data_IF_372485509233
#
_entry.id   IF_372485509233
#
_cell.length_a   1.000
_cell.length_b   1.000
_cell.length_c   1.000
_cell.angle_alpha   90.00
_cell.angle_beta   90.00
_cell.angle_gamma   90.00
#
_symmetry.space_group_name_H-M   'P 1'
#
loop_
_entity.id
_entity.type
_entity.pdbx_description
1 polymer ?
#
# COMPACT_ATOMS: atom_id res chain seq x y z
N UNK A 1 23.65 -15.67 -8.11
CA UNK A 1 23.40 -15.25 -9.75
C UNK A 1 24.54 -14.72 -10.33
N UNK A 2 24.96 -15.72 -11.79
CA UNK A 2 26.29 -15.68 -12.16
C UNK A 2 26.73 -14.68 -12.94
N UNK A 3 27.77 -14.11 -13.61
CA UNK A 3 27.72 -12.67 -13.78
C UNK A 3 27.29 -12.69 -15.51
N UNK A 4 27.35 -13.65 -16.22
CA UNK A 4 26.92 -13.37 -17.14
C UNK A 4 25.71 -13.28 -17.29
N UNK A 5 24.63 -14.03 -16.54
CA UNK A 5 23.29 -14.02 -16.06
C UNK A 5 23.10 -12.42 -15.82
N UNK A 6 23.73 -11.86 -15.69
CA UNK A 6 23.62 -10.57 -14.61
C UNK A 6 23.69 -9.54 -16.11
N UNK A 7 24.83 -9.70 -16.84
CA UNK A 7 24.71 -9.02 -17.69
C UNK A 7 23.68 -9.31 -18.54
N UNK A 8 23.38 -10.44 -18.84
CA UNK A 8 22.21 -10.66 -20.14
C UNK A 8 21.36 -9.82 -19.44
N UNK A 9 20.64 -9.66 -18.00
CA UNK A 9 19.91 -9.17 -17.70
C UNK A 9 20.14 -7.88 -17.89
N UNK A 10 21.62 -6.92 -17.49
CA UNK A 10 21.37 -5.22 -18.04
C UNK A 10 21.24 -4.94 -19.07
N UNK A 11 21.43 -6.00 -20.65
CA UNK A 11 21.21 -5.63 -21.97
C UNK A 11 20.15 -5.62 -22.17
N UNK A 12 19.08 -6.68 -21.87
CA UNK A 12 17.98 -6.94 -22.15
C UNK A 12 17.25 -5.54 -21.19
N UNK A 13 17.69 -5.06 -20.40
CA UNK A 13 16.66 -3.90 -19.56
C UNK A 13 17.16 -2.73 -20.48
N UNK A 14 18.54 -2.46 -21.57
CA UNK A 14 18.82 -1.00 -21.87
C UNK A 14 17.79 -1.32 -23.00
N UNK A 15 17.38 -2.40 -23.90
CA UNK A 15 16.44 -3.14 -25.06
C UNK A 15 15.03 -3.06 -24.31
N UNK A 16 14.56 -2.79 -23.34
CA UNK A 16 12.92 -3.25 -22.66
C UNK A 16 12.68 -2.13 -22.01
N UNK A 17 13.64 -1.40 -21.37
CA UNK A 17 12.98 -0.44 -20.06
C UNK A 17 11.99 0.64 -20.68
N UNK A 18 10.47 0.42 -20.25
CA UNK A 18 9.01 1.25 -20.29
C UNK A 18 10.46 2.89 -19.80
N UNK A 19 9.78 3.38 -20.63
CA UNK A 19 9.67 4.89 -20.74
C UNK A 19 9.13 5.61 -19.63
N UNK A 20 8.89 5.77 -18.32
CA UNK A 20 8.43 6.04 -17.24
C UNK A 20 8.94 7.48 -16.23
N UNK A 21 7.96 8.42 -16.28
CA UNK A 21 8.23 9.80 -15.90
C UNK A 21 9.37 9.83 -14.63
N UNK A 22 9.87 8.90 -13.75
CA UNK A 22 10.75 8.89 -12.60
C UNK A 22 12.08 8.31 -13.18
N UNK A 23 11.89 7.54 -14.30
CA UNK A 23 13.22 7.10 -14.80
C UNK A 23 13.79 7.48 -16.04
N UNK A 24 15.15 8.08 -16.03
CA UNK A 24 15.75 8.89 -16.92
C UNK A 24 16.23 8.00 -17.77
N UNK A 25 16.04 8.79 -19.10
CA UNK A 25 16.45 8.13 -20.48
C UNK A 25 18.15 7.39 -20.57
N UNK A 26 18.93 8.42 -20.11
CA UNK A 26 20.26 7.33 -19.44
C UNK A 26 20.06 6.54 -18.37
N UNK A 27 19.88 5.32 -18.56
CA UNK A 27 20.14 4.38 -17.35
C UNK A 27 21.34 4.62 -16.78
N UNK A 28 22.27 5.14 -17.11
CA UNK A 28 23.37 5.09 -16.11
C UNK A 28 22.99 6.51 -15.44
N UNK A 29 22.51 7.01 -15.66
CA UNK A 29 22.34 8.44 -15.10
C UNK A 29 21.73 8.25 -13.47
N UNK A 30 22.62 8.98 -12.34
CA UNK A 30 21.66 8.67 -10.81
C UNK A 30 20.27 9.49 -10.90
N UNK A 31 19.57 9.57 -10.25
CA UNK A 31 18.25 10.15 -10.32
C UNK A 31 17.93 10.86 -8.83
N UNK A 32 17.30 11.89 -9.12
CA UNK A 32 17.13 12.35 -7.37
C UNK A 32 16.48 11.55 -6.45
N UNK A 33 16.77 11.42 -5.51
CA UNK A 33 17.15 10.90 -3.91
C UNK A 33 14.69 11.03 -3.90
N UNK A 34 14.58 12.03 -4.13
CA UNK A 34 13.42 12.64 -4.08
C UNK A 34 12.45 12.03 -4.71
N UNK A 35 13.11 11.76 -6.28
CA UNK A 35 12.18 11.19 -7.12
C UNK A 35 11.79 9.80 -6.85
N UNK A 36 12.72 9.80 -6.34
CA UNK A 36 12.72 7.79 -6.37
C UNK A 36 12.07 7.23 -5.22
N UNK A 37 12.26 8.25 -3.96
CA UNK A 37 11.25 8.10 -2.81
C UNK A 37 10.04 7.89 -3.12
N UNK A 38 9.45 9.46 -4.02
CA UNK A 38 8.01 9.67 -3.99
C UNK A 38 7.46 8.49 -5.11
N UNK A 39 8.38 8.14 -5.94
CA UNK A 39 7.77 6.99 -6.90
C UNK A 39 7.94 5.70 -6.66
N UNK A 40 8.84 5.29 -5.72
CA UNK A 40 8.49 3.78 -5.25
C UNK A 40 7.47 3.35 -4.09
N UNK A 41 7.00 5.14 -3.45
CA UNK A 41 6.10 4.96 -1.89
C UNK A 41 4.76 4.98 -2.63
N UNK A 42 4.32 5.54 -4.02
CA UNK A 42 3.37 5.38 -5.31
C UNK A 42 3.24 4.50 -5.26
N UNK A 43 4.14 3.72 -5.94
CA UNK A 43 4.07 2.03 -6.18
C UNK A 43 3.45 0.97 -5.24
N UNK A 44 3.75 1.65 -4.34
CA UNK A 44 3.55 0.14 -3.04
C UNK A 44 2.16 0.13 -3.17
N UNK A 45 2.20 -0.87 -3.70
CA UNK A 45 0.17 -1.83 -4.11
C UNK A 45 -0.47 -1.00 -5.06
N UNK A 46 0.56 -0.38 -5.71
CA UNK A 46 -0.64 0.66 -6.78
C UNK A 46 0.23 0.13 -8.42
N UNK A 47 -0.66 0.06 -9.36
CA UNK A 47 -0.04 0.13 -10.55
C UNK A 47 0.73 0.98 -11.00
N UNK A 48 1.62 0.91 -12.33
CA UNK A 48 2.58 1.78 -12.82
C UNK A 48 1.47 2.30 -13.61
N UNK A 49 0.74 2.15 -14.62
CA UNK A 49 -0.15 2.90 -15.23
C UNK A 49 -1.24 3.81 -14.22
N UNK A 50 -1.51 3.41 -13.28
CA UNK A 50 -2.16 4.52 -12.33
C UNK A 50 -1.03 5.91 -11.95
N UNK A 51 -0.07 5.11 -11.14
CA UNK A 51 1.25 6.41 -10.45
C UNK A 51 1.73 7.26 -11.69
N UNK A 52 1.80 6.92 -12.88
CA UNK A 52 2.15 7.52 -13.73
C UNK A 52 1.91 9.64 -14.16
N UNK A 53 0.52 9.48 -14.11
CA UNK A 53 -0.24 10.88 -13.63
C UNK A 53 -0.03 11.70 -12.69
N UNK A 54 -0.29 10.31 -11.54
CA UNK A 54 -0.28 10.77 -10.29
C UNK A 54 1.42 11.67 -9.50
N UNK A 55 2.19 10.76 -10.30
CA UNK A 55 3.82 11.15 -10.08
C UNK A 55 3.86 12.64 -11.01
N UNK A 56 3.65 12.85 -12.13
CA UNK A 56 3.92 14.12 -12.76
C UNK A 56 3.04 15.27 -11.90
N UNK A 57 1.90 15.20 -11.66
CA UNK A 57 0.98 16.04 -11.56
C UNK A 57 1.70 16.60 -9.57
N UNK A 58 2.01 15.31 -9.17
CA UNK A 58 2.83 15.45 -7.53
C UNK A 58 4.14 16.50 -7.96
N UNK A 59 5.43 16.01 -8.67
CA UNK A 59 6.42 16.52 -9.19
C UNK A 59 5.99 17.81 -9.57
N UNK A 60 5.20 18.27 -10.56
CA UNK A 60 4.84 19.53 -10.65
C UNK A 60 4.79 20.56 -9.57
N UNK A 61 3.80 20.27 -8.63
CA UNK A 61 3.49 20.81 -7.12
C UNK A 61 4.46 21.03 -5.79
N UNK A 62 5.03 19.75 -6.02
CA UNK A 62 5.74 19.89 -5.02
C UNK A 62 7.34 19.05 -5.65
N UNK A 63 7.79 19.80 -6.39
CA UNK A 63 9.54 19.73 -6.92
C UNK A 63 10.40 19.19 -6.19
N UNK A 64 10.76 19.72 -4.94
CA UNK A 64 11.55 19.43 -3.95
C UNK A 64 11.10 18.90 -2.74
N UNK A 65 12.08 18.74 -1.68
CA UNK A 65 11.63 18.27 -0.28
C UNK A 65 11.17 19.88 0.50
N UNK A 66 11.41 20.48 0.22
CA UNK A 66 11.26 21.52 1.25
C UNK A 66 10.08 22.15 0.84
N UNK A 67 9.16 22.51 -0.48
CA UNK A 67 7.63 22.94 -0.93
C UNK A 67 7.27 21.49 -0.23
N UNK A 68 7.48 20.36 -0.48
CA UNK A 68 6.45 19.35 -0.04
C UNK A 68 6.55 19.64 1.82
N UNK A 69 7.68 20.15 2.45
CA UNK A 69 7.87 20.00 4.11
C UNK A 69 6.67 21.19 4.38
N UNK A 70 6.75 22.62 3.57
CA UNK A 70 5.66 23.27 4.17
C UNK A 70 4.32 23.18 3.43
N UNK A 71 3.73 22.59 3.11
CA UNK A 71 2.25 21.94 2.56
C UNK A 71 2.05 21.11 3.77
N UNK A 72 0.75 21.78 3.65
CA UNK A 72 -0.82 21.07 4.74
C UNK A 72 -0.48 20.12 4.28
N UNK A 73 -1.59 18.89 5.09
CA UNK A 73 -1.84 17.52 5.05
C UNK A 73 -3.09 17.59 4.39
N UNK A 74 -3.78 18.55 3.99
CA UNK A 74 -5.17 18.64 3.59
C UNK A 74 -4.48 18.50 2.31
N UNK A 75 -3.89 19.44 1.67
CA UNK A 75 -3.22 19.99 0.33
C UNK A 75 -2.41 18.58 0.14
N UNK A 76 -1.26 18.12 0.46
CA UNK A 76 -1.49 16.78 0.28
C UNK A 76 -2.06 15.61 0.09
N UNK A 77 -3.13 15.81 0.74
CA UNK A 77 -4.20 14.61 0.69
C UNK A 77 -4.79 14.75 -0.92
N UNK A 78 -5.03 15.84 -1.13
CA UNK A 78 -6.00 16.46 -2.72
C UNK A 78 -4.79 15.73 -3.47
N UNK A 79 -3.55 15.92 -3.27
CA UNK A 79 -2.25 15.68 -4.33
C UNK A 79 -2.57 13.97 -4.54
N UNK A 80 -3.13 13.23 -3.56
CA UNK A 80 -2.91 12.01 -3.13
C UNK A 80 -4.62 11.18 -3.14
N UNK A 81 -5.36 11.53 -3.26
CA UNK A 81 -6.86 11.23 -3.66
C UNK A 81 -7.02 10.32 -4.89
N UNK A 82 -7.66 9.35 -4.56
CA UNK A 82 -7.14 7.99 -5.56
C UNK A 82 -6.33 7.26 -5.18
N UNK A 83 -5.20 7.17 -5.04
CA UNK A 83 -4.34 6.37 -5.14
C UNK A 83 -4.48 5.34 -3.44
N UNK A 84 -5.45 5.51 -2.53
CA UNK A 84 -5.79 4.54 -1.56
C UNK A 84 -4.87 4.85 -0.35
N UNK A 85 -4.62 4.10 0.94
CA UNK A 85 -3.53 3.81 1.91
C UNK A 85 -2.69 5.18 1.91
N UNK A 86 -3.77 6.34 2.53
CA UNK A 86 -3.48 8.01 3.30
C UNK A 86 -2.15 7.69 4.33
N UNK A 87 -1.72 6.47 4.83
CA UNK A 87 -0.80 6.53 5.72
C UNK A 87 0.79 6.97 5.53
N UNK A 88 0.94 6.43 3.73
CA UNK A 88 1.66 6.65 3.40
C UNK A 88 1.48 8.42 2.57
N UNK A 89 0.75 8.98 2.30
CA UNK A 89 0.72 10.43 2.25
C UNK A 89 0.89 10.91 3.51
N UNK A 90 1.02 10.57 4.52
CA UNK A 90 0.85 11.19 5.92
C UNK A 90 2.47 11.29 6.37
N UNK A 91 2.78 10.07 5.63
CA UNK A 91 4.23 9.72 6.34
C UNK A 91 5.44 10.36 5.18
N UNK A 92 4.75 10.18 3.68
CA UNK A 92 5.61 11.05 2.97
C UNK A 92 6.05 12.39 3.45
N UNK A 93 4.56 13.40 4.50
CA UNK A 93 5.00 14.79 4.56
C UNK A 93 5.84 15.07 5.94
N UNK A 94 5.94 13.83 6.97
CA UNK A 94 6.47 14.01 7.92
C UNK A 94 8.03 13.76 8.03
N UNK A 95 8.42 13.09 6.77
CA UNK A 95 9.44 12.84 6.56
C UNK A 95 10.00 13.94 5.45
N UNK A 96 9.50 14.37 4.84
CA UNK A 96 9.86 15.38 4.39
C UNK A 96 10.30 16.77 5.07
N UNK A 97 9.29 16.89 6.34
CA UNK A 97 9.32 17.82 7.21
C UNK A 97 10.73 17.40 7.95
N UNK A 98 10.99 16.45 8.25
CA UNK A 98 11.92 15.83 9.41
C UNK A 98 12.98 16.01 8.14
N UNK A 99 13.48 15.64 7.22
CA UNK A 99 14.67 15.61 6.20
C UNK A 99 14.80 17.41 5.98
N UNK A 100 13.86 18.30 5.37
CA UNK A 100 14.24 19.78 5.30
C UNK A 100 14.47 20.18 6.67
N UNK A 101 14.66 19.77 8.02
CA UNK A 101 14.94 20.05 9.18
C UNK A 101 15.95 19.80 9.34
N UNK A 102 16.87 19.10 8.79
CA UNK A 102 18.14 18.45 8.83
C UNK A 102 18.97 18.98 7.35
N UNK A 103 18.64 20.07 6.94
CA UNK A 103 19.37 20.68 6.06
C UNK A 103 18.64 20.20 4.37
N UNK A 104 17.65 19.52 4.06
CA UNK A 104 16.80 18.96 3.27
C UNK A 104 17.64 17.95 2.16
N UNK A 105 19.23 17.29 2.67
CA UNK A 105 19.98 16.49 2.37
C UNK A 105 19.43 15.25 2.41
N UNK A 106 19.16 14.24 1.27
CA UNK A 106 18.51 12.44 2.03
C UNK A 106 19.57 11.80 2.88
N UNK A 107 19.35 11.37 3.54
CA UNK A 107 20.64 10.47 4.40
C UNK A 107 21.03 9.20 3.29
N UNK A 108 22.06 8.75 3.29
CA UNK A 108 22.97 7.78 2.96
C UNK A 108 23.63 6.65 3.73
N UNK A 109 22.72 6.33 4.27
CA UNK A 109 22.73 4.97 5.14
C UNK A 109 21.50 4.53 5.12
N UNK A 110 21.64 2.91 5.13
CA UNK A 110 20.35 2.50 5.18
C UNK A 110 19.83 2.59 6.81
N UNK A 111 20.51 2.50 7.88
CA UNK A 111 19.75 3.16 9.08
C UNK A 111 19.13 3.79 9.09
N UNK A 112 19.79 5.75 8.59
CA UNK A 112 19.09 6.74 9.13
C UNK A 112 17.90 6.63 8.17
N UNK A 113 17.84 6.18 6.60
CA UNK A 113 16.58 5.73 5.75
C UNK A 113 15.53 5.29 6.69
N UNK A 114 15.88 4.25 7.08
CA UNK A 114 14.76 3.46 7.57
C UNK A 114 14.22 3.88 9.06
N UNK A 115 15.17 4.71 9.73
CA UNK A 115 14.77 5.46 10.70
C UNK A 115 13.34 6.47 11.02
N UNK A 116 13.17 6.89 8.87
CA UNK A 116 11.97 7.99 8.51
C UNK A 116 10.75 6.98 8.30
N UNK A 117 9.82 8.18 8.98
CA UNK A 117 8.72 7.98 9.13
C UNK A 117 8.53 6.96 7.25
N UNK A 118 7.94 5.79 7.57
CA UNK A 118 6.98 5.07 6.04
C UNK A 118 8.57 4.66 4.84
N UNK A 119 10.15 4.80 5.33
CA UNK A 119 11.09 4.05 4.70
C UNK A 119 11.20 2.60 5.29
N UNK A 120 10.65 1.75 4.61
CA UNK A 120 11.11 0.63 5.47
C UNK A 120 12.37 0.10 3.99
N UNK A 121 13.13 -1.04 4.51
CA UNK A 121 14.05 -2.16 4.00
C UNK A 121 14.10 -2.09 2.35
N UNK A 122 12.97 -2.28 1.73
CA UNK A 122 12.95 -2.10 0.16
C UNK A 122 13.16 -0.48 -0.56
N UNK A 123 12.39 0.13 0.53
CA UNK A 123 12.81 1.66 -0.05
C UNK A 123 13.66 2.52 0.55
N UNK A 124 14.72 2.06 1.61
CA UNK A 124 16.00 2.09 1.66
C UNK A 124 16.60 1.95 0.86
N UNK A 125 16.79 0.46 0.37
CA UNK A 125 17.73 0.37 -1.09
C UNK A 125 17.56 0.65 -2.29
N UNK A 126 15.93 0.94 -2.49
CA UNK A 126 15.84 1.59 -3.58
C UNK A 126 16.00 3.28 -3.53
N UNK A 127 16.27 3.72 -2.74
CA UNK A 127 17.16 5.12 -2.59
C UNK A 127 18.73 5.36 -2.77
N UNK A 128 19.08 4.59 -1.86
CA UNK A 128 20.76 4.01 -2.03
C UNK A 128 21.04 3.82 -3.24
N UNK A 129 20.30 2.46 -3.82
CA UNK A 129 20.86 1.67 -5.28
C UNK A 129 20.60 2.92 -6.37
N UNK A 130 19.51 3.58 -6.27
CA UNK A 130 18.96 4.15 -7.78
C UNK A 130 19.52 5.54 -7.78
N UNK A 131 19.48 6.40 -7.17
CA UNK A 131 19.86 7.52 -6.40
C UNK A 131 21.20 7.76 -6.29
N UNK A 132 22.07 6.88 -5.21
CA UNK A 132 22.99 6.86 -4.76
C UNK A 132 24.22 6.10 -5.36
N UNK A 133 23.66 5.24 -6.41
CA UNK A 133 24.68 4.04 -7.10
C UNK A 133 25.05 2.91 -5.93
N UNK A 134 24.84 2.67 -4.46
CA UNK A 134 25.51 2.16 -3.90
C UNK A 134 25.28 1.09 -4.11
N UNK A 135 26.03 -0.18 -3.51
CA UNK A 135 25.88 -1.82 -3.63
C UNK A 135 24.68 -1.81 -2.36
N UNK A 136 23.12 -1.93 -3.02
CA UNK A 136 22.52 -2.09 -1.79
C UNK A 136 21.52 -3.15 -2.65
N UNK A 137 20.78 -3.63 -1.52
CA UNK A 137 19.56 -4.47 -2.40
C UNK A 137 18.67 -4.14 -1.68
N UNK A 138 17.56 -4.88 -2.79
CA UNK A 138 16.25 -4.59 -2.59
C UNK A 138 15.80 -5.96 -2.61
N UNK A 139 14.60 -6.03 -2.09
CA UNK A 139 13.33 -7.34 -1.89
C UNK A 139 12.49 -6.73 -1.86
N UNK A 140 11.09 -6.76 -2.91
CA UNK A 140 10.15 -7.14 -2.89
C UNK A 140 8.95 -7.85 -3.58
N UNK A 141 7.68 -8.13 -3.65
CA UNK A 141 6.87 -9.14 -4.07
C UNK A 141 7.76 -9.88 -5.24
N UNK A 142 7.95 -8.91 -6.04
CA UNK A 142 8.18 -9.25 -7.81
C UNK A 142 9.69 -10.21 -7.84
N UNK A 143 10.84 -9.46 -7.27
CA UNK A 143 11.97 -9.76 -6.44
C UNK A 143 11.75 -11.19 -5.70
N UNK A 144 10.96 -11.52 -4.89
CA UNK A 144 10.68 -12.81 -3.65
C UNK A 144 10.28 -13.18 -4.86
N UNK A 145 9.07 -13.42 -6.22
CA UNK A 145 8.93 -14.42 -7.27
C UNK A 145 10.07 -14.71 -7.99
N UNK A 146 10.59 -13.73 -8.43
CA UNK A 146 12.00 -14.19 -9.25
C UNK A 146 12.89 -15.24 -8.66
N UNK A 147 13.55 -14.87 -7.29
CA UNK A 147 14.19 -16.04 -6.78
C UNK A 147 13.61 -17.04 -6.54
N UNK A 148 11.86 -17.59 -6.02
CA UNK A 148 11.53 -18.41 -5.76
C UNK A 148 11.35 -19.47 -7.28
N UNK A 149 11.18 -18.69 -8.43
CA UNK A 149 11.61 -18.91 -9.47
C UNK A 149 13.27 -19.32 -10.45
N UNK A 150 13.49 -18.87 -9.42
CA UNK A 150 14.93 -19.03 -10.40
C UNK A 150 15.34 -19.82 -9.46
N UNK A 151 15.45 -19.94 -8.19
CA UNK A 151 16.59 -20.89 -7.37
C UNK A 151 15.29 -22.41 -6.67
N UNK A 152 14.09 -22.20 -7.62
CA UNK A 152 12.91 -22.95 -7.30
C UNK A 152 13.01 -23.12 -5.66
N UNK A 153 12.23 -22.48 -4.93
CA UNK A 153 12.39 -21.78 -3.25
C UNK A 153 10.95 -22.12 -3.08
N UNK A 154 10.89 -23.64 -2.28
CA UNK A 154 9.41 -24.12 -2.14
C UNK A 154 9.02 -23.31 -0.42
N UNK A 155 9.47 -22.23 -0.37
CA UNK A 155 9.01 -21.80 0.69
C UNK A 155 8.79 -19.55 0.46
N UNK A 156 8.44 -19.04 1.29
CA UNK A 156 8.57 -17.66 1.59
C UNK A 156 8.82 -17.08 2.69
N UNK A 157 9.69 -15.86 2.32
CA UNK A 157 10.29 -14.49 3.37
C UNK A 157 9.52 -15.23 4.54
N UNK A 158 9.48 -15.53 5.63
CA UNK A 158 9.39 -15.33 6.94
C UNK A 158 8.53 -16.87 7.21
N UNK A 159 8.51 -17.60 6.85
CA UNK A 159 7.86 -19.02 6.48
C UNK A 159 8.61 -19.65 7.83
N UNK A 160 7.46 -20.22 8.43
CA UNK A 160 8.48 -20.59 10.01
C UNK A 160 8.61 -22.14 9.38
N UNK A 161 8.41 -23.21 8.40
CA UNK A 161 8.52 -24.33 8.16
C UNK A 161 9.90 -24.69 7.28
N UNK A 162 9.95 -23.36 6.84
CA UNK A 162 11.48 -23.36 5.78
C UNK A 162 12.81 -23.13 6.52
N UNK A 163 13.54 -24.01 6.35
CA UNK A 163 15.23 -23.93 6.96
C UNK A 163 15.52 -23.17 8.72
N UNK A 164 15.49 -24.19 9.32
CA UNK A 164 15.87 -24.21 10.61
C UNK A 164 17.31 -23.98 10.36
N UNK A 165 18.20 -23.12 10.94
CA UNK A 165 19.61 -23.20 10.70
C UNK A 165 20.05 -23.78 12.40
N UNK A 166 20.96 -24.44 12.40
CA UNK A 166 21.32 -25.21 13.55
C UNK A 166 21.21 -24.65 14.78
N UNK A 167 20.95 -23.18 14.83
CA UNK A 167 20.61 -22.21 16.08
C UNK A 167 19.27 -22.24 16.20
N UNK A 168 18.52 -22.99 15.45
CA UNK A 168 16.76 -23.03 16.21
C UNK A 168 15.93 -21.72 15.45
N UNK A 169 16.45 -20.83 14.79
CA UNK A 169 16.54 -19.82 14.45
C UNK A 169 15.70 -19.91 12.94
N UNK A 170 14.38 -19.14 12.65
CA UNK A 170 13.76 -19.60 10.86
C UNK A 170 14.56 -18.32 10.54
N UNK A 171 15.07 -18.86 9.02
CA UNK A 171 15.74 -17.99 7.77
C UNK A 171 15.60 -17.70 6.60
N UNK A 172 14.18 -18.43 6.96
CA UNK A 172 13.29 -18.21 5.34
C UNK A 172 13.63 -16.51 4.70
N UNK A 173 13.38 -15.57 4.99
CA UNK A 173 13.62 -14.73 5.08
C UNK A 173 14.68 -13.82 4.68
N UNK A 174 15.87 -13.99 5.39
CA UNK A 174 17.61 -14.05 5.37
C UNK A 174 17.95 -14.49 3.71
N UNK A 175 17.46 -15.59 3.58
CA UNK A 175 17.56 -16.38 2.31
C UNK A 175 17.90 -15.70 1.31
N UNK A 176 16.43 -15.25 0.86
CA UNK A 176 15.88 -14.14 -0.38
C UNK A 176 16.90 -12.87 0.28
N UNK A 177 17.32 -12.51 1.17
CA UNK A 177 18.33 -10.96 1.34
C UNK A 177 19.48 -11.47 1.00
N UNK A 178 19.85 -12.81 0.77
CA UNK A 178 21.42 -12.56 0.91
C UNK A 178 21.59 -13.30 -1.13
N UNK A 179 20.48 -14.03 -1.93
CA UNK A 179 20.46 -13.93 -2.93
C UNK A 179 20.33 -12.25 -3.52
N UNK A 180 18.99 -11.31 -3.00
CA UNK A 180 19.17 -9.85 -3.10
C UNK A 180 21.06 -8.83 -2.89
N UNK A 181 21.62 -9.56 -1.70
CA UNK A 181 22.80 -8.96 -1.56
C UNK A 181 23.95 -9.79 -2.85
N UNK A 182 23.38 -11.01 -3.16
CA UNK A 182 24.72 -11.43 -4.18
C UNK A 182 24.64 -10.43 -5.49
N UNK A 183 23.24 -10.27 -6.23
CA UNK A 183 22.60 -9.47 -7.16
C UNK A 183 23.10 -7.82 -6.98
N UNK A 184 23.60 -7.31 -5.74
CA UNK A 184 23.54 -6.26 -5.70
C UNK A 184 25.01 -5.97 -5.55
N UNK A 185 25.87 -6.92 -5.05
CA UNK A 185 27.30 -6.70 -5.10
C UNK A 185 28.42 -6.70 -6.25
N UNK A 186 27.91 -5.48 -6.78
CA UNK A 186 28.56 -5.03 -8.00
C UNK A 186 28.16 -3.66 -8.12
N UNK A 187 29.53 -2.83 -8.61
CA UNK A 187 29.31 -1.65 -9.44
C UNK A 187 28.25 -1.17 -10.11
N UNK A 188 27.35 -2.33 -10.67
CA UNK A 188 26.23 -1.95 -11.44
C UNK A 188 24.97 -2.66 -10.63
N UNK A 189 24.41 -2.24 -9.46
CA UNK A 189 23.63 -2.97 -8.42
C UNK A 189 22.62 -2.19 -9.06
N UNK A 190 22.31 -0.33 -9.01
CA UNK A 190 21.56 -0.30 -9.25
C UNK A 190 20.76 -0.47 -10.95
N UNK A 191 21.30 -0.78 -11.80
CA UNK A 191 20.87 -1.50 -13.05
C UNK A 191 20.61 -3.09 -12.85
N UNK A 192 20.85 -3.66 -11.81
CA UNK A 192 20.86 -4.75 -11.49
C UNK A 192 19.31 -5.26 -11.32
N UNK A 193 19.05 -4.43 -10.24
CA UNK A 193 18.06 -4.05 -9.22
C UNK A 193 16.53 -3.09 -10.22
N UNK A 194 16.75 -2.27 -10.96
CA UNK A 194 15.82 -1.55 -11.97
C UNK A 194 15.76 -2.88 -13.16
N UNK A 195 16.75 -3.86 -12.99
CA UNK A 195 16.14 -4.80 -14.71
C UNK A 195 15.14 -5.82 -13.96
N UNK A 196 15.47 -6.41 -12.52
CA UNK A 196 14.42 -7.28 -11.84
C UNK A 196 13.36 -6.33 -11.77
N UNK A 197 13.17 -5.28 -10.77
CA UNK A 197 11.74 -4.68 -11.35
C UNK A 197 11.06 -4.83 -12.18
N UNK A 198 11.79 -4.41 -13.33
CA UNK A 198 11.10 -4.51 -15.03
C UNK A 198 11.26 -5.47 -15.26
N UNK A 199 11.56 -6.73 -14.88
CA UNK A 199 11.55 -8.07 -15.59
C UNK A 199 10.32 -8.60 -14.97
N UNK A 200 10.41 -8.08 -13.04
CA UNK A 200 8.67 -8.80 -12.56
C UNK A 200 7.44 -8.25 -13.14
N UNK A 201 7.50 -6.93 -13.58
CA UNK A 201 6.24 -6.16 -13.84
C UNK A 201 5.92 -6.42 -15.31
N UNK A 202 6.96 -7.13 -16.26
CA UNK A 202 6.63 -7.11 -17.65
C UNK A 202 6.90 -8.83 -18.09
N UNK A 203 8.18 -9.55 -17.79
CA UNK A 203 7.88 -10.76 -17.94
C UNK A 203 7.84 -11.91 -17.31
N UNK A 204 8.26 -12.01 -15.93
CA UNK A 204 7.79 -12.75 -14.91
C UNK A 204 6.74 -12.65 -14.04
N UNK A 205 5.64 -12.15 -15.08
CA UNK A 205 4.61 -12.48 -13.86
C UNK A 205 3.85 -13.16 -13.03
N UNK A 206 3.22 -12.84 -12.40
CA UNK A 206 2.55 -13.69 -11.25
C UNK A 206 1.25 -14.62 -11.94
N UNK A 207 0.76 -14.90 -12.92
CA UNK A 207 0.23 -15.25 -13.91
C UNK A 207 0.81 -15.27 -15.44
N UNK A 208 0.96 -16.53 -16.30
CA UNK A 208 0.96 -16.38 -17.29
C UNK A 208 2.42 -15.65 -17.60
N UNK A 209 3.51 -16.25 -17.02
CA UNK A 209 4.98 -16.06 -17.61
C UNK A 209 5.21 -16.16 -18.48
N UNK A 210 6.37 -14.86 -19.02
CA UNK A 210 6.49 -14.93 -20.97
C UNK A 210 7.85 -15.70 -20.72
N UNK A 211 8.59 -17.02 -19.96
CA UNK A 211 9.80 -17.26 -19.88
C UNK A 211 10.30 -17.70 -21.31
N UNK A 212 9.86 -17.75 -22.26
CA UNK A 212 10.66 -17.99 -23.79
C UNK A 212 11.28 -16.57 -23.87
N UNK A 213 10.92 -15.28 -23.56
CA UNK A 213 11.33 -13.91 -24.00
C UNK A 213 12.13 -13.45 -22.78
N UNK A 214 12.42 -14.57 -21.34
CA UNK A 214 13.72 -13.85 -20.37
C UNK A 214 14.89 -14.25 -20.39
N UNK A 215 15.28 -13.21 -19.93
CA UNK A 215 16.97 -13.20 -19.94
C UNK A 215 17.41 -13.65 -19.14
N UNK A 216 16.98 -14.04 -17.82
CA UNK A 216 17.17 -15.34 -17.05
C UNK A 216 16.48 -17.00 -17.35
N UNK A 217 15.98 -17.05 -18.08
CA UNK A 217 15.63 -18.56 -18.68
C UNK A 217 16.45 -19.38 -18.59
N UNK A 218 18.39 -19.22 -18.92
CA UNK A 218 19.20 -20.32 -19.07
C UNK A 218 19.94 -20.58 -17.67
N UNK A 219 19.01 -19.67 -17.01
CA UNK A 219 20.00 -20.42 -15.30
C UNK A 219 18.78 -20.27 -14.68
N UNK A 220 17.59 -20.46 -14.97
CA UNK A 220 16.27 -20.64 -14.24
C UNK A 220 15.63 -22.07 -14.18
N UNK A 221 16.19 -22.55 -12.32
CA UNK A 221 15.88 -24.20 -12.21
C UNK A 221 14.10 -24.48 -12.48
N UNK A 222 13.24 -23.37 -11.83
CA UNK A 222 11.55 -23.86 -11.92
C UNK A 222 10.85 -23.31 -13.71
N UNK A 223 12.23 -23.34 -14.27
CA UNK A 223 11.63 -23.04 -16.14
C UNK A 223 12.18 -24.40 -16.71
N UNK A 224 13.69 -24.94 -16.38
CA UNK A 224 14.05 -26.14 -17.01
C UNK A 224 13.18 -27.34 -16.30
N UNK A 225 12.75 -27.37 -14.88
CA UNK A 225 12.01 -28.11 -14.60
C UNK A 225 10.27 -28.43 -14.97
N UNK A 226 10.00 -27.54 -15.59
CA UNK A 226 8.43 -26.88 -15.99
C UNK A 226 7.46 -26.74 -14.61
N UNK A 227 8.08 -25.95 -13.96
CA UNK A 227 7.61 -25.82 -12.74
C UNK A 227 7.14 -24.78 -12.09
N UNK A 228 6.93 -23.62 -13.21
CA UNK A 228 7.12 -22.40 -12.94
C UNK A 228 5.67 -21.45 -12.38
N UNK A 229 4.79 -22.43 -12.38
CA UNK A 229 3.59 -21.86 -12.03
C UNK A 229 3.64 -22.52 -10.69
N UNK A 230 4.38 -23.52 -10.11
CA UNK A 230 4.15 -24.05 -8.79
C UNK A 230 5.04 -22.70 -7.73
N UNK A 231 6.15 -21.73 -8.50
CA UNK A 231 7.15 -20.75 -7.53
C UNK A 231 6.22 -19.61 -7.83
N UNK A 232 6.12 -18.85 -6.70
CA UNK A 232 6.41 -19.01 -5.16
C UNK A 232 5.38 -19.83 -4.95
N UNK A 233 5.48 -20.61 -3.81
CA UNK A 233 4.30 -21.04 -3.58
C UNK A 233 3.34 -20.72 -2.63
N UNK A 234 1.76 -20.95 -2.64
CA UNK A 234 0.62 -20.21 -2.15
C UNK A 234 0.29 -20.00 -1.08
N UNK A 235 0.51 -18.56 -0.24
CA UNK A 235 0.39 -18.72 1.02
C UNK A 235 -1.73 -19.10 1.33
N UNK A 236 -1.95 -19.93 1.84
CA UNK A 236 -3.30 -19.81 2.49
C UNK A 236 -4.10 -18.91 2.89
N UNK A 237 -4.44 -17.94 1.98
CA UNK A 237 -5.46 -16.42 2.42
C UNK A 237 -6.75 -17.36 3.03
N UNK A 238 -6.31 -17.08 4.44
CA UNK A 238 -7.59 -16.89 5.66
C UNK A 238 -8.00 -15.59 5.40
N UNK A 239 -9.19 -15.85 4.33
CA UNK A 239 -10.01 -14.60 4.72
C UNK A 239 -10.73 -14.70 5.80
N UNK A 240 -10.59 -13.52 6.52
CA UNK A 240 -11.52 -13.30 7.63
C UNK A 240 -13.03 -12.59 7.05
N UNK A 241 -14.14 -13.31 7.20
CA UNK A 241 -15.42 -12.73 7.45
C UNK A 241 -15.83 -11.87 8.51
N UNK A 242 -16.09 -10.67 8.07
CA UNK A 242 -16.88 -9.48 9.11
C UNK A 242 -18.06 -8.97 8.93
N UNK A 243 -19.11 -9.13 10.01
CA UNK A 243 -20.23 -9.00 10.05
C UNK A 243 -20.45 -7.86 10.48
N UNK A 244 -21.57 -7.18 10.16
CA UNK A 244 -21.34 -5.31 11.08
C UNK A 244 -22.63 -4.71 10.82
N UNK A 245 -23.12 -3.59 10.96
CA UNK A 245 -23.95 -3.16 10.82
C UNK A 245 -23.27 -1.20 10.86
N UNK A 246 -23.24 -0.48 9.45
CA UNK A 246 -23.20 0.64 9.38
C UNK A 246 -24.62 1.71 9.58
N UNK A 247 -23.83 2.76 10.58
CA UNK A 247 -24.98 3.61 11.16
C UNK A 247 -24.62 4.67 10.23
N UNK A 248 -26.30 5.14 9.35
CA UNK A 248 -26.10 6.17 8.83
C UNK A 248 -27.03 7.41 9.59
N UNK A 249 -26.40 8.47 10.97
CA UNK A 249 -27.17 8.96 11.25
C UNK A 249 -26.71 10.22 11.03
N UNK A 250 -28.33 10.79 10.78
CA UNK A 250 -28.32 12.24 10.45
C UNK A 250 -29.55 13.08 10.93
N UNK A 251 -28.83 13.89 11.63
CA UNK A 251 -29.39 15.69 12.34
C UNK A 251 -30.64 15.61 11.91
N UNK A 252 -31.33 16.49 12.78
CA UNK A 252 -32.33 17.67 12.38
C UNK A 252 -32.42 18.76 11.38
N UNK A 253 -31.15 19.03 11.36
CA UNK A 253 -30.49 20.13 9.94
C UNK A 253 -29.62 19.43 9.25
N UNK A 254 -29.88 18.24 8.76
CA UNK A 254 -29.63 17.48 8.14
C UNK A 254 -27.99 17.58 7.28
N UNK A 255 -27.27 17.22 8.57
CA UNK A 255 -25.84 16.86 8.54
C UNK A 255 -25.55 15.25 9.46
N UNK A 256 -24.52 14.61 9.09
CA UNK A 256 -24.17 13.39 9.09
C UNK A 256 -23.21 13.02 10.00
N UNK A 257 -23.50 12.17 10.89
CA UNK A 257 -22.44 11.85 11.62
C UNK A 257 -21.07 11.10 11.21
N UNK A 258 -19.92 11.66 11.46
CA UNK A 258 -18.56 11.11 11.18
C UNK A 258 -17.72 10.49 11.78
N UNK A 259 -17.22 9.90 12.04
CA UNK A 259 -15.99 8.97 13.30
C UNK A 259 -14.83 8.77 12.75
N UNK A 260 -14.17 8.89 13.61
CA UNK A 260 -12.97 7.91 13.30
C UNK A 260 -12.99 6.96 13.78
N UNK A 261 -12.56 6.00 12.94
CA UNK A 261 -13.06 4.71 12.89
C UNK A 261 -11.43 3.78 13.89
N UNK A 262 -12.24 2.89 14.21
CA UNK A 262 -11.40 1.81 15.23
C UNK A 262 -10.75 0.67 14.72
N UNK A 263 -11.74 0.07 13.95
CA UNK A 263 -11.26 -1.44 13.52
C UNK A 263 -10.09 -1.29 12.79
N UNK A 264 -9.72 -2.49 13.14
CA UNK A 264 -8.36 -2.51 11.65
C UNK A 264 -8.82 -2.38 10.47
N UNK A 265 -9.09 -2.59 10.18
CA UNK A 265 -9.74 -2.04 8.30
C UNK A 265 -9.72 -0.60 8.01
N UNK A 266 -9.96 0.03 8.95
CA UNK A 266 -10.29 1.33 8.57
C UNK A 266 -9.34 2.12 9.64
N UNK A 267 -8.70 1.60 10.24
CA UNK A 267 -8.21 2.61 12.06
C UNK A 267 -7.63 3.90 11.23
N UNK A 268 -8.08 4.76 11.99
CA UNK A 268 -7.32 6.17 11.86
C UNK A 268 -8.58 7.23 11.16
N UNK A 269 -8.72 6.32 9.82
CA UNK A 269 -10.12 6.86 8.94
C UNK A 269 -11.34 7.61 9.10
N UNK A 270 -11.54 8.76 9.04
CA UNK A 270 -13.12 9.14 8.79
C UNK A 270 -13.94 8.34 8.29
N UNK A 271 -14.68 7.97 8.41
CA UNK A 271 -15.96 6.74 8.62
C UNK A 271 -17.39 7.28 9.30
N UNK A 272 -18.41 6.31 8.93
CA UNK A 272 -19.72 6.50 9.39
C UNK A 272 -19.70 5.26 10.60
N UNK A 273 -20.18 5.76 11.55
CA UNK A 273 -20.27 4.87 12.46
C UNK A 273 -20.60 2.96 12.20
N UNK A 274 -20.02 2.36 12.52
CA UNK A 274 -20.21 1.21 12.32
C UNK A 274 -19.61 -0.32 13.35
N UNK A 275 -20.32 -0.82 13.44
CA UNK A 275 -20.02 -1.60 15.13
C UNK A 275 -20.02 -3.32 14.05
N UNK A 276 -19.06 -4.17 14.66
CA UNK A 276 -19.34 -5.83 14.25
C UNK A 276 -20.82 -6.00 15.41
N UNK A 277 -21.68 -7.08 14.60
CA UNK A 277 -22.72 -7.98 14.98
C UNK A 277 -22.99 -9.02 14.04
N UNK A 278 -23.38 -9.75 15.31
CA UNK A 278 -23.56 -11.31 14.54
C UNK A 278 -24.33 -11.39 12.78
N UNK A 279 -24.06 -12.48 12.61
CA UNK A 279 -24.53 -12.45 11.17
C UNK A 279 -26.33 -12.49 10.78
N UNK A 280 -26.62 -12.83 11.71
CA UNK A 280 -28.71 -12.77 12.26
C UNK A 280 -29.19 -11.89 13.27
N UNK A 281 -28.24 -11.14 13.60
CA UNK A 281 -28.85 -9.76 14.33
C UNK A 281 -29.88 -9.05 13.83
N UNK A 282 -31.00 -8.61 15.00
CA UNK A 282 -32.20 -8.26 14.54
C UNK A 282 -31.86 -6.65 13.81
N UNK A 283 -33.16 -6.22 13.51
CA UNK A 283 -33.27 -4.35 12.38
C UNK A 283 -32.96 -3.41 13.58
N UNK A 284 -32.17 -3.72 14.83
CA UNK A 284 -32.09 -2.69 16.05
C UNK A 284 -30.55 -2.10 15.68
N UNK A 285 -30.31 -0.81 16.18
CA UNK A 285 -29.57 -0.11 16.25
C UNK A 285 -28.70 -0.77 17.36
N UNK A 286 -27.76 -1.38 17.14
CA UNK A 286 -26.51 -2.12 18.02
C UNK A 286 -25.79 -1.03 18.96
N UNK A 287 -25.96 -1.54 20.33
CA UNK A 287 -26.29 -0.96 21.82
C UNK A 287 -25.02 -0.72 22.01
N UNK A 288 -23.60 -0.50 21.05
CA UNK A 288 -22.41 0.23 20.93
C UNK A 288 -22.99 1.28 20.54
N UNK A 289 -23.86 1.73 19.89
CA UNK A 289 -23.98 3.20 19.24
C UNK A 289 -24.52 4.03 20.13
N UNK A 290 -24.72 3.91 21.24
CA UNK A 290 -25.16 5.02 22.51
C UNK A 290 -24.71 5.32 22.94
N UNK A 291 -23.23 5.33 22.42
CA UNK A 291 -22.18 6.35 22.72
C UNK A 291 -22.25 7.79 21.93
N UNK A 292 -22.72 7.40 20.51
CA UNK A 292 -23.32 8.58 19.34
C UNK A 292 -24.34 8.90 19.54
N UNK A 293 -25.49 8.24 20.04
CA UNK A 293 -26.62 8.42 19.68
C UNK A 293 -27.74 8.11 21.61
N UNK A 294 -28.22 9.10 21.39
CA UNK A 294 -28.94 9.30 22.58
C UNK A 294 -30.85 8.85 21.85
N UNK A 295 -31.16 7.46 22.97
CA UNK A 295 -32.10 6.91 22.25
C UNK A 295 -33.15 7.70 22.58
N UNK A 296 -33.69 9.00 23.57
CA UNK A 296 -34.95 9.49 23.61
C UNK A 296 -34.64 10.64 21.96
N UNK A 297 -33.38 10.63 21.36
CA UNK A 297 -33.40 11.39 20.24
C UNK A 297 -34.14 11.08 18.61
N UNK A 298 -34.08 9.81 18.77
CA UNK A 298 -34.23 8.82 17.68
C UNK A 298 -35.84 9.11 17.56
N UNK A 299 -36.37 9.77 16.08
CA UNK A 299 -37.05 9.85 15.59
C UNK A 299 -37.73 8.91 14.89
N UNK A 300 -36.57 8.07 13.80
CA UNK A 300 -37.01 7.06 12.82
C UNK A 300 -35.94 6.27 12.61
N UNK A 301 -36.06 4.93 12.44
CA UNK A 301 -34.75 3.67 12.43
C UNK A 301 -35.53 3.23 10.86
N UNK A 302 -34.57 3.52 9.70
CA UNK A 302 -34.90 2.81 8.58
C UNK A 302 -33.88 1.65 8.16
N UNK A 303 -34.06 0.67 8.16
CA UNK A 303 -33.32 -0.18 6.95
C UNK A 303 -32.93 -0.23 5.70
N UNK A 304 -31.75 0.09 5.35
CA UNK A 304 -31.38 0.21 3.56
C UNK A 304 -31.16 -0.65 2.93
N UNK A 305 -31.28 -2.22 3.48
CA UNK A 305 -30.74 -3.32 3.33
C UNK A 305 -29.10 -3.46 3.70
N UNK A 306 -28.28 -4.30 2.73
CA UNK A 306 -27.19 -4.51 2.76
C UNK A 306 -25.67 -4.29 2.00
N UNK A 307 -24.45 -4.19 2.36
CA UNK A 307 -23.83 -4.57 1.08
C UNK A 307 -22.38 -5.18 1.51
N UNK A 308 -21.84 -6.02 0.58
CA UNK A 308 -20.58 -6.66 0.46
C UNK A 308 -19.50 -5.47 0.21
N UNK A 309 -18.19 -5.62 1.03
CA UNK A 309 -16.92 -4.90 0.42
C UNK A 309 -15.76 -5.75 1.33
N UNK A 310 -14.84 -5.84 0.22
CA UNK A 310 -13.62 -6.30 0.64
C UNK A 310 -12.50 -5.68 0.89
N UNK A 311 -12.08 -5.70 2.08
CA UNK A 311 -10.77 -4.38 2.06
C UNK A 311 -9.37 -5.58 3.22
N UNK A 312 -8.13 -5.82 2.29
CA UNK A 312 -7.68 -6.52 2.54
C UNK A 312 -7.36 -8.02 2.51
N UNK A 313 -7.75 -8.74 3.55
CA UNK A 313 -7.78 -9.79 4.24
C UNK A 313 -9.52 -10.34 4.49
N UNK A 314 -10.07 -8.95 4.87
CA UNK A 314 -11.31 -8.96 5.51
C UNK A 314 -12.42 -9.07 4.36
N UNK A 315 -13.27 -10.18 4.30
CA UNK A 315 -14.84 -9.87 3.45
C UNK A 315 -16.03 -9.82 4.17
N UNK A 316 -16.58 -8.31 4.06
CA UNK A 316 -17.01 -7.63 5.19
C UNK A 316 -18.44 -7.77 4.49
N UNK A 317 -19.74 -8.38 5.65
CA UNK A 317 -20.91 -8.02 5.29
C UNK A 317 -21.92 -7.16 5.69
N UNK A 318 -22.17 -6.00 5.45
CA UNK A 318 -22.44 -5.28 6.28
C UNK A 318 -23.79 -4.60 6.22
N UNK A 319 -24.96 -4.86 6.90
CA UNK A 319 -26.09 -4.23 7.31
C UNK A 319 -26.32 -2.80 7.32
N UNK A 320 -27.29 -1.84 6.35
CA UNK A 320 -26.92 -0.49 6.60
C UNK A 320 -28.46 -0.01 7.13
N UNK A 321 -28.49 0.90 8.53
CA UNK A 321 -29.50 1.60 9.22
C UNK A 321 -29.52 2.99 8.96
N UNK A 322 -30.60 3.74 8.26
CA UNK A 322 -30.67 5.05 8.33
C UNK A 322 -31.32 5.41 10.00
N UNK A 323 -30.49 6.10 10.37
CA UNK A 323 -31.29 6.54 11.75
C UNK A 323 -31.34 8.25 11.78
N UNK A 324 -32.33 8.96 12.03
CA UNK A 324 -32.85 10.15 11.90
C UNK A 324 -33.02 10.82 13.44
N UNK A 325 -32.56 11.90 13.66
CA UNK A 325 -32.77 12.68 15.57
C UNK A 325 -33.07 13.87 14.75
N UNK A 326 -34.13 14.11 16.20
CA UNK A 326 -34.56 15.19 16.56
C UNK A 326 -33.74 16.40 17.08
N UNK A 327 -32.38 15.82 17.43
CA UNK A 327 -31.46 16.98 17.95
C UNK A 327 -30.24 16.56 17.50
N UNK A 328 -29.18 16.96 17.21
CA UNK A 328 -27.48 16.40 17.68
C UNK A 328 -27.62 15.78 18.77
N UNK A 329 -26.81 14.76 18.59
CA UNK A 329 -26.27 14.02 20.20
C UNK A 329 -25.57 15.39 21.15
N UNK A 330 -26.00 15.06 22.08
CA UNK A 330 -25.03 16.33 23.33
C UNK A 330 -24.16 15.68 23.71
N UNK A 331 -23.78 14.90 23.18
CA UNK A 331 -21.77 14.54 23.64
C UNK A 331 -21.51 14.03 21.99
N UNK A 332 -20.73 15.07 21.37
CA UNK A 332 -19.96 14.59 20.83
C UNK A 332 -18.53 14.64 21.70
N UNK A 333 -17.91 12.75 21.04
CA UNK A 333 -17.19 12.52 21.55
C UNK A 333 -15.84 13.05 20.47
N UNK A 334 -14.19 12.96 21.09
CA UNK A 334 -13.61 14.20 20.97
C UNK A 334 -13.11 13.18 19.27
N UNK A 335 -13.73 12.02 18.86
CA UNK A 335 -13.39 11.54 17.58
C UNK A 335 -14.76 10.91 16.76
N UNK A 336 -15.59 12.25 17.06
CA UNK A 336 -16.73 12.38 16.25
C UNK A 336 -17.04 14.25 15.54
N UNK A 337 -17.34 14.09 14.44
CA UNK A 337 -17.54 15.42 13.76
C UNK A 337 -18.87 15.17 12.76
N UNK A 338 -19.48 16.03 13.02
CA UNK A 338 -21.06 16.46 12.28
C UNK A 338 -20.48 17.43 10.49
N UNK A 339 -20.54 16.62 9.17
CA UNK A 339 -20.55 16.89 8.03
C UNK A 339 -21.94 17.41 7.57
N UNK A 340 -21.95 17.95 6.71
CA UNK A 340 -22.95 18.65 5.79
C UNK A 340 -23.40 17.25 4.85
N UNK A 341 -24.39 16.92 5.04
CA UNK A 341 -25.14 15.65 3.68
C UNK A 341 -24.50 15.88 2.23
N UNK A 342 -24.53 16.85 1.74
CA UNK A 342 -24.11 17.57 0.65
C UNK A 342 -22.09 17.30 0.47
N UNK A 343 -21.80 17.18 1.61
CA UNK A 343 -20.40 17.22 1.29
C UNK A 343 -19.92 15.70 1.69
N UNK A 344 -21.09 14.99 2.26
CA UNK A 344 -20.48 13.54 2.88
C UNK A 344 -19.54 12.87 1.77
N UNK A 345 -20.27 12.70 0.94
CA UNK A 345 -19.57 12.44 -0.84
C UNK A 345 -18.43 12.54 -0.57
N UNK A 346 -17.47 13.76 -0.67
CA UNK A 346 -16.55 13.94 -0.90
C UNK A 346 -15.39 14.20 0.44
N UNK A 347 -15.93 13.83 1.31
CA UNK A 347 -15.79 14.22 2.70
C UNK A 347 -14.74 12.79 3.07
N UNK A 348 -15.68 11.76 2.73
CA UNK A 348 -15.28 9.88 3.02
C UNK A 348 -14.27 9.77 1.81
N UNK A 349 -13.12 9.39 2.41
CA UNK A 349 -12.19 8.56 1.29
C UNK A 349 -12.09 7.48 1.29
N UNK A 350 -13.17 7.03 1.80
CA UNK A 350 -13.17 5.10 2.00
C UNK A 350 -14.17 4.79 1.42
N UNK A 351 -14.41 3.46 0.23
CA UNK A 351 -15.32 3.09 -0.44
C UNK A 351 -16.58 2.70 0.75
N UNK A 352 -15.86 2.20 1.90
CA UNK A 352 -16.58 1.55 2.92
C UNK A 352 -17.73 2.48 3.48
N UNK A 353 -17.38 3.80 3.43
CA UNK A 353 -18.05 4.73 4.28
C UNK A 353 -19.73 5.26 2.62
N UNK A 354 -19.25 5.42 1.86
CA UNK A 354 -19.73 5.54 0.45
C UNK A 354 -20.80 4.83 0.05
N UNK A 355 -20.75 3.74 0.22
CA UNK A 355 -21.66 2.42 0.19
C UNK A 355 -23.23 2.41 0.73
N UNK A 356 -23.14 3.04 2.23
CA UNK A 356 -24.01 3.09 3.11
C UNK A 356 -24.73 4.22 3.06
N UNK A 357 -24.02 5.43 2.30
CA UNK A 357 -24.37 6.93 2.08
C UNK A 357 -25.51 6.57 0.53
N UNK A 358 -24.98 5.37 -0.05
CA UNK A 358 -25.88 5.50 -1.22
C UNK A 358 -27.06 4.81 -1.30
N UNK A 359 -26.91 3.85 -0.36
CA UNK A 359 -28.28 3.17 0.30
C UNK A 359 -29.35 3.97 1.09
N UNK A 360 -28.59 4.83 1.75
CA UNK A 360 -29.18 5.46 2.80
C UNK A 360 -30.04 6.94 2.62
N UNK A 361 -29.77 7.48 1.31
CA UNK A 361 -29.89 8.69 1.04
C UNK A 361 -30.28 8.94 -0.58
N UNK A 362 -30.96 7.74 -1.01
CA UNK A 362 -31.31 8.07 -2.43
C UNK A 362 -33.03 7.83 -2.31
#
# INVERSE_FOLDING_TARGET
MQADILKRLRDWLKKNAAALPWRPLNLDAPRAPYAVWISETMLQQTQVSTVRDYFVRWMKRFPDIETLARASEKEVFKYWQGLGYYSRARNILKTATIIAKAGGSFPQTRKELEALPGIGAYTAGAILSLAFHKKEAILDGNLVRIFSRFYALDFLPGDKSASRTDDGKNNSAEIYWNYAREVADSPKAYMHNEALMELGRTVCKSKSPLCGSCPLAGGCRAYHENRVEEFPPKRAHVQKVWHGTALVIESADGKILAVIAGQAFLRGQLALPHFETPKNATTGIPLQAERYIDADSVISVKDCGSFRHSITVHKIECKVLHVLLSSKAKKIQADCTWIKKSAAKDTFANSFSLKPLKLALV
#
